data_IF_028255236181
#
_entry.id   IF_028255236181
#
_cell.length_a   1.000
_cell.length_b   1.000
_cell.length_c   1.000
_cell.angle_alpha   90.00
_cell.angle_beta   90.00
_cell.angle_gamma   90.00
#
_symmetry.space_group_name_H-M   'P 1'
#
loop_
_entity.id
_entity.type
_entity.pdbx_description
1 polymer ?
#
# COMPACT_ATOMS: atom_id res chain seq x y z
N UNK A 1 6.69 24.80 -35.81
CA UNK A 1 7.08 25.35 -34.66
C UNK A 1 8.39 24.85 -34.31
N UNK A 2 9.64 25.43 -34.34
CA UNK A 2 11.04 24.74 -33.67
C UNK A 2 10.87 23.80 -32.44
N UNK A 3 11.19 22.76 -32.44
CA UNK A 3 11.17 21.98 -31.04
C UNK A 3 12.44 22.89 -30.04
N UNK A 4 11.89 23.46 -28.89
CA UNK A 4 12.77 23.91 -28.11
C UNK A 4 14.14 23.05 -27.72
N UNK A 5 14.98 23.57 -27.39
CA UNK A 5 16.44 22.49 -26.86
C UNK A 5 16.45 21.66 -26.48
N UNK A 6 16.59 20.79 -25.45
CA UNK A 6 16.56 19.08 -25.00
C UNK A 6 16.70 19.72 -23.82
N UNK A 7 17.61 20.73 -23.42
CA UNK A 7 17.79 21.24 -22.03
C UNK A 7 17.08 21.58 -21.34
N UNK A 8 16.03 22.63 -22.43
CA UNK A 8 14.49 23.23 -21.38
C UNK A 8 13.17 22.67 -21.23
N UNK A 9 13.51 21.22 -21.42
CA UNK A 9 12.13 19.81 -21.39
C UNK A 9 12.01 19.79 -20.20
N UNK A 10 11.05 19.85 -19.60
CA UNK A 10 10.65 18.65 -18.52
C UNK A 10 10.27 17.42 -18.80
N UNK A 11 10.23 16.93 -19.73
CA UNK A 11 10.04 15.53 -19.89
C UNK A 11 11.42 15.39 -20.10
N UNK A 12 11.51 13.92 -19.77
CA UNK A 12 12.91 13.04 -19.70
C UNK A 12 12.79 12.22 -20.23
N UNK A 13 13.77 11.40 -21.44
CA UNK A 13 13.52 9.89 -22.00
C UNK A 13 15.63 9.81 -21.72
N UNK A 14 15.41 8.51 -21.74
CA UNK A 14 16.70 7.48 -22.09
C UNK A 14 17.17 6.79 -22.99
N UNK A 15 17.87 6.44 -24.08
CA UNK A 15 17.94 5.22 -24.91
C UNK A 15 18.72 4.17 -24.01
N UNK A 16 17.68 3.36 -24.27
CA UNK A 16 18.17 2.07 -23.61
C UNK A 16 17.98 0.63 -25.18
N UNK A 17 19.02 -0.20 -24.98
CA UNK A 17 18.47 -1.55 -25.73
C UNK A 17 17.96 -2.33 -25.17
N UNK A 18 16.87 -3.20 -25.85
CA UNK A 18 16.30 -3.93 -25.98
C UNK A 18 16.38 -4.81 -26.50
N UNK A 19 16.33 -6.30 -25.69
CA UNK A 19 15.95 -7.49 -26.52
C UNK A 19 14.96 -8.17 -26.44
N UNK A 20 14.02 -8.19 -28.01
CA UNK A 20 12.94 -8.77 -28.21
C UNK A 20 13.39 -10.17 -27.68
N UNK A 21 12.10 -10.34 -26.49
CA UNK A 21 12.19 -11.88 -25.98
C UNK A 21 11.85 -13.08 -27.17
N UNK A 22 10.99 -12.69 -28.44
CA UNK A 22 10.51 -13.31 -29.85
C UNK A 22 11.47 -13.87 -30.39
N UNK A 23 11.88 -12.84 -31.08
CA UNK A 23 13.03 -12.94 -31.90
C UNK A 23 15.10 -12.99 -31.83
N UNK A 24 15.14 -12.22 -30.31
CA UNK A 24 16.60 -12.74 -29.77
C UNK A 24 17.33 -11.37 -30.47
N UNK A 25 16.52 -10.37 -31.19
CA UNK A 25 17.08 -9.34 -31.45
C UNK A 25 17.26 -8.26 -30.70
N UNK A 26 18.33 -7.17 -30.50
CA UNK A 26 18.37 -6.08 -29.89
C UNK A 26 17.82 -4.97 -31.10
N UNK A 27 16.86 -4.00 -29.86
CA UNK A 27 16.85 -2.79 -30.91
C UNK A 27 17.01 -1.69 -29.53
N UNK A 28 17.20 -0.42 -30.03
CA UNK A 28 16.98 0.83 -29.49
C UNK A 28 15.62 1.34 -29.39
N UNK A 29 15.29 1.77 -27.66
CA UNK A 29 14.51 2.06 -27.25
C UNK A 29 14.48 3.24 -26.56
N UNK A 30 13.46 4.33 -26.78
CA UNK A 30 13.49 5.75 -26.35
C UNK A 30 12.60 5.62 -25.36
N UNK A 31 13.20 5.18 -24.08
CA UNK A 31 12.23 4.91 -22.85
C UNK A 31 12.00 6.53 -21.98
N UNK A 32 10.77 7.04 -22.12
CA UNK A 32 10.46 7.95 -21.29
C UNK A 32 10.28 8.02 -19.68
N UNK A 33 10.91 8.84 -18.85
CA UNK A 33 11.37 8.51 -17.59
C UNK A 33 10.45 9.61 -17.00
N UNK A 34 10.54 11.02 -17.18
CA UNK A 34 9.40 11.75 -16.63
C UNK A 34 8.69 12.63 -17.60
N UNK A 35 7.62 12.06 -17.79
CA UNK A 35 6.40 13.03 -18.77
C UNK A 35 6.05 14.41 -17.77
N UNK A 36 6.01 15.42 -18.23
CA UNK A 36 5.06 16.67 -17.90
C UNK A 36 3.94 16.67 -18.98
N UNK A 37 2.65 16.71 -18.13
CA UNK A 37 1.42 16.44 -18.52
C UNK A 37 1.12 17.27 -19.80
N UNK A 38 1.10 18.19 -19.10
CA UNK A 38 0.84 19.93 -20.74
C UNK A 38 2.17 20.01 -21.35
N UNK A 39 3.11 19.45 -21.30
CA UNK A 39 4.55 19.65 -22.34
C UNK A 39 3.89 18.49 -23.22
N UNK A 40 3.98 16.88 -22.85
CA UNK A 40 3.63 16.06 -23.89
C UNK A 40 1.88 14.89 -23.27
N UNK A 41 1.24 15.94 -24.11
CA UNK A 41 -0.23 15.47 -23.47
C UNK A 41 -0.34 13.82 -24.29
N UNK A 42 0.39 13.85 -25.30
CA UNK A 42 0.65 12.46 -26.11
C UNK A 42 0.95 11.40 -25.19
N UNK A 43 1.84 11.59 -24.76
CA UNK A 43 2.91 10.74 -23.79
C UNK A 43 1.87 10.09 -22.07
N UNK A 44 1.17 11.54 -21.97
CA UNK A 44 0.44 11.16 -20.86
C UNK A 44 -1.03 11.09 -21.11
N UNK A 45 -1.50 10.84 -22.52
CA UNK A 45 -2.42 9.83 -22.90
C UNK A 45 -2.38 7.98 -22.94
N UNK A 46 -1.19 8.32 -23.24
CA UNK A 46 0.01 6.45 -23.14
C UNK A 46 0.01 5.66 -22.12
N UNK A 47 0.65 6.85 -20.85
CA UNK A 47 0.17 6.72 -19.47
C UNK A 47 -0.96 5.97 -18.97
N UNK A 48 -2.18 6.84 -19.42
CA UNK A 48 -3.75 6.62 -18.85
C UNK A 48 -3.91 5.48 -19.80
N UNK A 49 -3.21 5.14 -20.76
CA UNK A 49 -3.88 3.82 -21.61
C UNK A 49 -3.24 2.60 -20.69
N UNK A 50 -2.15 2.83 -20.17
CA UNK A 50 -1.41 1.40 -19.80
C UNK A 50 -0.35 1.13 -20.67
N UNK A 51 0.09 2.02 -22.07
CA UNK A 51 0.75 1.26 -22.94
C UNK A 51 2.42 2.34 -23.29
N UNK A 52 2.44 3.01 -22.65
CA UNK A 52 3.29 3.89 -22.90
C UNK A 52 4.66 3.44 -22.75
N UNK A 53 5.12 1.78 -21.68
CA UNK A 53 6.14 1.01 -22.09
C UNK A 53 5.63 -0.48 -23.10
N UNK A 54 4.79 0.00 -23.60
CA UNK A 54 4.53 -1.43 -24.82
C UNK A 54 4.84 -1.27 -25.63
N UNK A 55 6.46 -2.01 -26.18
CA UNK A 55 6.84 -1.11 -27.58
C UNK A 55 6.71 -2.50 -28.50
N UNK A 56 6.58 -2.11 -29.39
CA UNK A 56 6.64 -3.26 -30.58
C UNK A 56 7.95 -3.54 -31.68
N UNK A 57 8.43 -4.53 -31.42
CA UNK A 57 9.83 -5.29 -32.10
C UNK A 57 9.72 -4.63 -33.39
N UNK A 58 10.48 -3.81 -33.94
CA UNK A 58 10.90 -3.00 -35.36
C UNK A 58 10.80 -4.78 -36.38
N UNK A 59 11.52 -5.72 -35.63
CA UNK A 59 12.04 -6.84 -36.62
C UNK A 59 11.35 -8.23 -36.57
N UNK A 60 10.13 -8.38 -35.78
CA UNK A 60 8.68 -9.22 -35.09
C UNK A 60 7.75 -8.67 -35.29
N UNK A 61 7.52 -7.65 -35.14
CA UNK A 61 6.28 -7.25 -34.31
C UNK A 61 5.68 -7.21 -33.15
N UNK A 62 6.14 -8.35 -32.56
CA UNK A 62 5.89 -8.47 -31.03
C UNK A 62 6.19 -7.38 -30.23
N UNK A 63 5.18 -7.15 -29.07
CA UNK A 63 4.75 -6.62 -28.47
C UNK A 63 6.00 -7.13 -26.98
N UNK A 64 6.66 -6.33 -26.83
CA UNK A 64 8.05 -6.17 -25.44
C UNK A 64 7.29 -4.83 -24.37
N UNK A 65 7.51 -5.67 -22.98
CA UNK A 65 7.00 -4.68 -22.17
C UNK A 65 8.47 -4.43 -21.93
N UNK A 66 8.42 -2.83 -21.44
CA UNK A 66 9.62 -2.72 -20.49
C UNK A 66 8.83 -2.25 -18.78
N UNK A 67 10.21 -2.43 -18.02
CA UNK A 67 9.92 -2.30 -17.03
C UNK A 67 10.81 -1.11 -16.15
N UNK A 68 10.06 0.10 -15.91
CA UNK A 68 11.24 0.66 -16.15
C UNK A 68 10.18 2.39 -14.89
N UNK A 69 10.94 3.32 -13.89
CA UNK A 69 10.63 3.52 -13.48
C UNK A 69 9.76 4.67 -13.81
N UNK A 70 9.43 6.35 -13.67
CA UNK A 70 8.27 6.95 -14.34
C UNK A 70 8.08 8.22 -13.12
N UNK A 71 8.52 8.87 -13.45
CA UNK A 71 7.69 10.45 -13.01
C UNK A 71 6.97 11.38 -13.54
N UNK A 72 5.61 11.53 -13.37
CA UNK A 72 4.57 12.75 -14.17
C UNK A 72 4.49 13.74 -13.24
N UNK A 73 4.56 14.39 -13.80
CA UNK A 73 4.13 16.36 -13.43
C UNK A 73 3.21 16.41 -14.22
N UNK A 74 2.43 17.27 -13.10
CA UNK A 74 1.08 17.78 -13.54
C UNK A 74 1.24 19.06 -12.76
N UNK A 75 1.31 20.16 -13.42
CA UNK A 75 1.76 21.55 -12.68
C UNK A 75 0.33 22.07 -12.18
N UNK A 76 -1.16 21.77 -12.44
CA UNK A 76 -2.18 22.25 -12.09
C UNK A 76 -3.52 21.33 -10.90
N UNK A 77 -2.41 20.01 -11.20
CA UNK A 77 -3.14 18.79 -10.38
C UNK A 77 -2.47 19.08 -8.71
N UNK A 78 -3.77 18.82 -7.67
CA UNK A 78 -3.39 18.35 -6.49
C UNK A 78 -2.78 17.94 -6.14
N UNK A 79 -1.94 16.62 -6.79
CA UNK A 79 -1.09 15.76 -6.62
C UNK A 79 0.14 16.19 -8.18
N UNK A 80 1.21 17.04 -7.92
CA UNK A 80 1.74 17.83 -8.83
C UNK A 80 2.63 16.94 -9.14
N UNK A 81 3.36 16.01 -8.76
CA UNK A 81 4.08 14.89 -8.59
C UNK A 81 3.54 13.33 -8.32
N UNK A 82 4.08 12.43 -9.44
CA UNK A 82 3.39 11.27 -9.03
C UNK A 82 4.46 10.35 -9.81
N UNK A 83 4.80 9.54 -8.88
CA UNK A 83 5.82 8.55 -9.39
C UNK A 83 5.50 7.08 -9.39
N UNK A 84 6.34 6.22 -10.11
CA UNK A 84 5.30 4.96 -10.22
C UNK A 84 6.57 4.21 -10.45
N UNK A 85 6.61 3.28 -9.47
CA UNK A 85 8.00 2.73 -9.46
C UNK A 85 8.28 0.92 -9.96
N UNK A 86 9.03 0.76 -10.60
CA UNK A 86 9.19 -0.78 -11.70
C UNK A 86 8.97 -1.85 -10.66
N UNK A 87 8.98 -2.90 -11.09
CA UNK A 87 7.77 -3.97 -10.99
C UNK A 87 8.64 -4.87 -9.69
N UNK A 88 10.16 -4.71 -10.03
CA UNK A 88 11.28 -4.90 -8.66
C UNK A 88 12.39 -4.42 -8.33
N UNK A 89 12.07 -3.13 -7.76
CA UNK A 89 12.41 -2.42 -7.32
C UNK A 89 11.79 -2.54 -5.57
N UNK A 90 13.11 -2.58 -4.65
CA UNK A 90 13.00 -1.95 -3.21
C UNK A 90 12.19 -0.89 -2.82
N UNK A 91 12.12 -0.61 -1.62
CA UNK A 91 11.55 0.75 -0.96
C UNK A 91 12.36 1.76 -1.10
N UNK A 92 13.53 1.21 -1.01
CA UNK A 92 15.15 2.24 -0.90
C UNK A 92 14.96 2.31 -2.06
N UNK A 93 15.54 1.60 -3.22
CA UNK A 93 15.95 1.81 -4.57
C UNK A 93 14.21 2.43 -5.09
N UNK A 94 13.23 2.95 -4.77
CA UNK A 94 11.83 3.65 -5.18
C UNK A 94 12.28 5.05 -5.01
N UNK A 95 12.58 5.35 -3.11
CA UNK A 95 13.04 6.53 -2.90
C UNK A 95 14.26 6.69 -3.68
N UNK A 96 15.44 6.32 -3.72
CA UNK A 96 16.40 6.56 -4.85
C UNK A 96 15.41 7.40 -6.11
N UNK A 97 15.38 6.41 -6.84
CA UNK A 97 14.64 7.12 -8.10
C UNK A 97 14.29 7.81 -8.34
N UNK A 98 13.09 7.70 -7.42
CA UNK A 98 12.26 8.83 -7.40
C UNK A 98 12.91 10.07 -6.58
N UNK A 99 13.73 10.66 -5.90
CA UNK A 99 14.81 11.57 -5.39
C UNK A 99 15.33 11.83 -7.28
N UNK A 100 16.24 11.12 -7.50
CA UNK A 100 16.65 11.19 -8.82
C UNK A 100 15.97 11.78 -10.06
N UNK A 101 15.12 10.99 -10.55
CA UNK A 101 14.21 12.02 -11.13
C UNK A 101 13.70 13.38 -10.93
N UNK A 102 13.11 13.79 -9.48
CA UNK A 102 12.96 14.58 -8.84
C UNK A 102 13.78 16.23 -8.60
N UNK A 103 14.83 15.80 -8.57
CA UNK A 103 16.31 16.76 -8.50
C UNK A 103 16.05 16.62 -10.09
N UNK A 104 16.38 16.01 -11.07
CA UNK A 104 16.19 16.02 -12.61
C UNK A 104 15.26 17.18 -12.73
N UNK A 105 14.63 16.91 -12.79
CA UNK A 105 12.68 17.76 -12.95
C UNK A 105 13.19 19.50 -11.95
N UNK A 106 13.53 19.69 -11.13
CA UNK A 106 13.77 20.80 -10.63
C UNK A 106 14.92 21.52 -11.18
N UNK A 107 15.65 20.69 -11.66
CA UNK A 107 16.67 21.59 -12.32
C UNK A 107 16.31 22.13 -13.58
N UNK A 108 15.29 21.26 -14.38
CA UNK A 108 14.30 22.02 -15.31
C UNK A 108 13.18 23.05 -15.35
N UNK A 109 12.45 22.65 -14.05
CA UNK A 109 11.88 23.88 -13.73
C UNK A 109 12.17 25.15 -13.12
N UNK A 110 13.60 24.79 -12.51
CA UNK A 110 14.04 26.50 -11.83
C UNK A 110 13.09 27.06 -10.95
N UNK A 111 13.07 28.16 -11.27
CA UNK A 111 12.23 28.98 -10.24
C UNK A 111 10.51 28.50 -9.87
N UNK A 112 9.86 27.91 -10.96
CA UNK A 112 8.88 27.08 -10.97
C UNK A 112 8.39 25.88 -10.10
N UNK A 113 9.53 25.16 -9.63
CA UNK A 113 9.76 24.51 -8.91
C UNK A 113 9.24 24.50 -7.26
N UNK A 114 8.12 23.89 -6.44
CA UNK A 114 7.90 24.42 -5.13
C UNK A 114 8.35 23.19 -3.70
N UNK A 115 9.20 23.67 -3.19
CA UNK A 115 9.76 22.40 -2.24
C UNK A 115 8.65 21.71 -1.30
N UNK A 116 7.62 22.33 -1.36
CA UNK A 116 6.48 21.49 -0.55
C UNK A 116 5.99 20.59 -1.25
N UNK A 117 6.24 20.09 -2.89
CA UNK A 117 6.12 19.15 -3.38
C UNK A 117 6.76 17.40 -3.36
N UNK A 118 7.54 17.89 -2.20
CA UNK A 118 8.43 17.11 -2.41
C UNK A 118 8.81 16.80 -0.50
N UNK A 119 8.27 17.91 0.02
CA UNK A 119 8.34 17.65 1.63
C UNK A 119 7.92 17.03 2.25
N UNK A 120 6.97 16.05 1.95
CA UNK A 120 6.56 14.76 2.68
C UNK A 120 7.18 13.31 1.87
N UNK A 121 8.16 13.92 0.60
CA UNK A 121 8.36 12.67 -0.28
C UNK A 121 7.13 12.56 -1.58
N UNK A 122 7.91 12.00 -2.29
CA UNK A 122 7.22 12.14 -3.70
C UNK A 122 6.24 11.11 -3.52
N UNK A 123 4.92 11.36 -4.02
CA UNK A 123 3.82 10.13 -3.60
C UNK A 123 4.65 9.33 -5.04
N UNK A 124 3.94 7.74 -4.66
CA UNK A 124 5.05 6.37 -5.18
C UNK A 124 3.28 5.41 -5.74
N UNK A 125 2.85 5.50 -6.93
CA UNK A 125 1.82 4.68 -7.06
C UNK A 125 2.30 3.72 -8.17
N UNK A 126 1.63 2.46 -7.94
CA UNK A 126 2.06 1.19 -9.04
C UNK A 126 1.56 1.63 -10.74
N UNK A 127 2.07 0.87 -11.12
CA UNK A 127 1.70 1.10 -12.26
C UNK A 127 0.30 0.80 -13.06
N UNK A 128 0.33 -0.20 -12.56
CA UNK A 128 -1.37 -0.42 -12.83
C UNK A 128 -2.67 0.56 -12.17
N UNK A 129 -2.11 0.85 -11.60
CA UNK A 129 -3.16 1.94 -10.70
C UNK A 129 -3.15 3.75 -11.39
N UNK A 130 -1.78 3.61 -11.86
CA UNK A 130 -1.59 5.24 -12.87
C UNK A 130 -2.86 5.43 -13.41
N UNK A 131 -3.65 4.47 -14.14
CA UNK A 131 -4.91 4.71 -15.27
C UNK A 131 -6.06 5.04 -14.43
N UNK A 132 -6.32 4.75 -13.14
CA UNK A 132 -7.56 5.23 -12.30
C UNK A 132 -6.95 6.40 -11.61
N UNK A 133 -5.87 6.22 -11.07
CA UNK A 133 -5.32 8.09 -10.52
C UNK A 133 -5.38 9.16 -11.04
N UNK A 134 -5.04 8.96 -12.36
CA UNK A 134 -4.65 10.03 -13.98
C UNK A 134 -6.57 10.48 -14.55
N UNK A 135 -7.50 9.29 -14.43
CA UNK A 135 -8.63 9.50 -15.35
C UNK A 135 -9.64 10.13 -14.74
N UNK A 136 -9.52 10.79 -13.49
CA UNK A 136 -10.87 11.56 -13.12
C UNK A 136 -12.25 11.67 -12.81
N UNK A 137 -13.51 10.95 -13.07
CA UNK A 137 -14.76 11.48 -13.00
C UNK A 137 -15.49 11.36 -11.43
N UNK A 138 -16.41 12.54 -11.21
CA UNK A 138 -16.82 12.96 -10.13
C UNK A 138 -17.95 11.83 -9.76
N UNK A 139 -18.36 11.29 -10.85
CA UNK A 139 -19.50 10.65 -10.40
C UNK A 139 -19.83 9.19 -10.06
N UNK A 140 -18.65 8.96 -10.42
CA UNK A 140 -18.74 7.44 -10.21
C UNK A 140 -17.51 6.32 -9.30
N UNK A 141 -17.02 7.46 -8.43
CA UNK A 141 -15.67 6.39 -7.17
C UNK A 141 -16.62 5.88 -6.13
N UNK A 142 -16.66 4.84 -7.13
CA UNK A 142 -16.54 3.22 -5.98
C UNK A 142 -14.94 2.98 -5.82
N UNK A 143 -14.55 2.25 -5.29
CA UNK A 143 -13.52 1.73 -4.63
C UNK A 143 -12.59 1.49 -5.40
N UNK A 144 -11.35 2.52 -5.68
CA UNK A 144 -10.18 1.81 -5.77
C UNK A 144 -9.24 3.60 -5.39
N UNK A 145 -8.02 3.27 -4.37
CA UNK A 145 -6.74 3.25 -4.19
C UNK A 145 -6.46 4.18 -4.62
N UNK A 146 -7.10 5.61 -3.59
CA UNK A 146 -6.26 7.05 -3.78
C UNK A 146 -5.22 6.98 -2.64
N UNK A 147 -4.03 6.56 -2.94
CA UNK A 147 -2.79 6.41 -1.99
C UNK A 147 -3.05 7.99 -1.32
N UNK A 148 -3.18 8.77 -0.40
CA UNK A 148 -1.78 9.61 0.13
C UNK A 148 -3.07 10.82 0.47
N UNK A 149 -3.78 10.61 1.33
CA UNK A 149 -4.46 11.44 2.30
C UNK A 149 -3.24 11.50 3.05
N UNK A 150 -2.14 12.08 3.64
CA UNK A 150 -1.23 12.13 4.70
C UNK A 150 -1.90 11.59 5.80
N UNK A 151 -1.95 10.58 6.93
CA UNK A 151 -2.68 10.36 7.56
C UNK A 151 -2.53 11.26 9.00
N UNK A 152 -3.70 11.66 9.02
CA UNK A 152 -3.46 12.89 9.99
C UNK A 152 -2.65 13.01 11.60
N UNK A 153 -1.83 13.68 11.65
CA UNK A 153 -0.46 13.68 12.89
C UNK A 153 -0.73 13.06 14.00
N UNK A 154 -2.79 13.72 14.43
CA UNK A 154 -3.08 12.77 15.55
C UNK A 154 -3.28 11.30 15.72
N UNK A 155 -3.65 10.59 14.44
CA UNK A 155 -3.96 8.93 14.18
C UNK A 155 -2.31 8.68 14.23
N UNK A 156 -1.76 9.24 13.58
CA UNK A 156 -0.03 9.07 13.74
C UNK A 156 0.29 8.42 15.09
N UNK A 157 0.32 9.59 15.90
CA UNK A 157 0.57 9.68 17.42
C UNK A 157 -0.25 8.55 18.08
N UNK A 158 -1.58 8.70 18.07
CA UNK A 158 -2.32 7.81 18.62
C UNK A 158 -1.83 6.27 18.89
N UNK A 159 -1.57 6.15 17.01
CA UNK A 159 -0.83 4.56 16.90
C UNK A 159 0.32 4.37 17.52
N UNK A 160 1.18 5.23 17.13
CA UNK A 160 2.40 5.02 18.62
C UNK A 160 1.98 5.01 19.98
N UNK A 161 1.21 5.72 20.35
CA UNK A 161 1.00 5.70 21.54
C UNK A 161 0.26 4.11 21.80
N UNK A 162 -0.31 3.89 20.97
CA UNK A 162 -1.13 2.40 21.12
C UNK A 162 0.19 1.26 21.05
N UNK A 163 0.80 1.21 20.12
CA UNK A 163 2.36 0.05 20.28
C UNK A 163 2.85 0.60 21.46
N UNK A 164 3.13 1.47 22.15
CA UNK A 164 4.09 1.69 22.77
C UNK A 164 3.50 1.29 24.17
N UNK A 165 2.40 1.04 24.57
CA UNK A 165 1.80 0.88 25.66
C UNK A 165 1.18 -0.43 25.66
N UNK A 166 0.86 -0.88 24.38
CA UNK A 166 0.85 -2.38 24.07
C UNK A 166 2.07 -2.97 24.35
N UNK A 167 3.02 -3.12 24.31
CA UNK A 167 4.37 -3.32 24.54
C UNK A 167 5.00 -3.40 25.75
N UNK A 168 4.69 -2.30 26.87
CA UNK A 168 4.37 -2.13 27.74
C UNK A 168 3.49 -3.30 28.70
N UNK A 169 2.20 -3.49 28.28
CA UNK A 169 1.61 -4.53 28.89
C UNK A 169 2.36 -5.62 28.79
N UNK A 170 2.70 -6.14 27.65
CA UNK A 170 3.08 -7.40 27.02
C UNK A 170 4.56 -7.73 27.87
N UNK A 171 5.41 -6.74 28.10
CA UNK A 171 6.60 -7.14 28.99
C UNK A 171 6.72 -7.13 30.47
N UNK A 172 5.19 -6.26 31.25
CA UNK A 172 5.13 -6.13 33.00
C UNK A 172 3.77 -6.61 33.07
N UNK A 173 2.61 -6.78 32.32
CA UNK A 173 1.50 -7.34 32.45
C UNK A 173 0.29 -5.54 33.35
N UNK A 174 1.00 -4.65 33.13
CA UNK A 174 0.52 -3.21 33.32
C UNK A 174 -0.95 -2.97 32.18
N UNK A 175 -2.37 -3.17 33.48
CA UNK A 175 -3.37 -3.37 32.71
C UNK A 175 -3.75 -1.70 32.14
N UNK A 176 -3.26 -0.66 33.35
CA UNK A 176 -3.18 0.43 32.99
C UNK A 176 -2.63 0.77 31.40
N UNK A 177 -1.80 0.25 30.97
CA UNK A 177 -1.05 0.15 29.57
C UNK A 177 -2.24 0.20 28.94
N UNK A 178 -2.64 -1.53 29.32
CA UNK A 178 -3.63 -1.73 28.10
C UNK A 178 -5.01 -0.83 27.78
N UNK A 179 -5.18 -0.30 29.06
CA UNK A 179 -6.29 0.07 29.12
C UNK A 179 -5.73 1.59 27.92
N UNK A 180 -5.10 2.23 28.22
CA UNK A 180 -4.00 3.32 27.14
C UNK A 180 -4.23 3.15 26.35
N UNK A 181 -3.76 2.08 25.38
CA UNK A 181 -3.49 1.49 24.37
C UNK A 181 -5.26 1.39 23.80
N UNK A 182 -5.95 0.66 24.48
CA UNK A 182 -7.10 0.46 23.44
C UNK A 182 -8.00 1.62 23.71
N UNK A 183 -7.84 2.83 24.04
CA UNK A 183 -8.18 4.06 24.47
C UNK A 183 -7.96 4.53 23.22
N UNK A 184 -6.50 4.87 22.63
CA UNK A 184 -5.34 5.39 21.96
C UNK A 184 -6.11 4.76 20.26
N UNK A 185 -6.49 3.06 20.20
CA UNK A 185 -7.02 2.28 19.99
C UNK A 185 -8.50 3.00 19.37
N UNK A 186 -9.51 3.02 20.65
CA UNK A 186 -11.04 3.52 20.12
C UNK A 186 -10.64 5.00 19.13
N UNK A 187 -9.81 5.80 19.69
CA UNK A 187 -9.79 7.24 19.37
C UNK A 187 -9.19 7.50 17.96
N UNK A 188 -8.70 6.20 17.17
CA UNK A 188 -7.92 6.38 15.63
C UNK A 188 -9.61 5.94 14.77
N UNK A 189 -10.03 4.72 15.58
CA UNK A 189 -11.55 3.98 14.80
C UNK A 189 -12.60 5.01 14.75
N UNK A 190 -12.59 5.41 15.66
CA UNK A 190 -13.71 7.02 15.99
C UNK A 190 -13.32 7.65 15.15
N UNK A 191 -12.31 8.39 14.80
CA UNK A 191 -12.16 9.55 13.95
C UNK A 191 -12.56 9.49 12.59
N UNK A 192 -13.02 10.56 12.26
CA UNK A 192 -13.73 10.84 11.22
C UNK A 192 -13.22 10.75 9.50
N UNK A 193 -11.92 11.05 9.99
CA UNK A 193 -10.85 10.77 8.66
C UNK A 193 -9.63 9.48 9.03
N UNK A 194 -10.57 8.39 9.53
CA UNK A 194 -10.05 7.35 9.28
C UNK A 194 -10.64 6.51 8.33
N UNK A 195 -11.65 6.74 7.87
CA UNK A 195 -12.24 6.22 6.84
C UNK A 195 -11.75 6.76 5.49
N UNK A 196 -11.41 8.19 5.59
CA UNK A 196 -10.95 8.82 4.45
C UNK A 196 -9.20 8.44 4.05
N UNK A 197 -8.62 7.57 5.37
CA UNK A 197 -7.05 7.66 5.38
C UNK A 197 -6.53 6.64 4.16
N UNK A 198 -5.21 6.21 3.88
CA UNK A 198 -4.98 5.29 2.75
C UNK A 198 -5.75 3.84 3.43
N UNK A 199 -6.11 3.33 2.75
CA UNK A 199 -6.83 1.54 3.26
C UNK A 199 -5.96 0.25 3.81
N UNK A 200 -4.28 0.77 3.27
CA UNK A 200 -3.04 0.06 3.82
C UNK A 200 -3.13 0.54 5.42
N UNK A 201 -3.02 1.29 5.52
CA UNK A 201 -2.99 2.26 6.83
C UNK A 201 -4.25 1.77 7.46
N UNK A 202 -5.34 1.71 7.09
CA UNK A 202 -6.81 1.54 7.97
C UNK A 202 -6.65 -0.03 7.91
N UNK A 203 -6.54 -1.02 7.13
CA UNK A 203 -6.19 -2.55 7.35
C UNK A 203 -5.21 -2.96 8.58
N UNK A 204 -4.22 -2.06 8.78
CA UNK A 204 -2.88 -1.92 9.51
C UNK A 204 -2.91 -2.11 10.81
N UNK A 205 -3.62 -0.83 10.85
CA UNK A 205 -4.76 -0.63 12.31
C UNK A 205 -5.71 -1.26 13.01
N UNK A 206 -6.41 -1.62 12.01
CA UNK A 206 -7.37 -2.85 12.71
C UNK A 206 -7.01 -3.78 12.75
N UNK A 207 -6.12 -4.73 12.41
CA UNK A 207 -4.58 -5.30 12.88
C UNK A 207 -4.43 -5.28 14.04
N UNK A 208 -3.98 -4.00 13.95
CA UNK A 208 -3.21 -3.56 15.46
C UNK A 208 -3.96 -3.49 16.84
N UNK A 209 -5.40 -2.59 16.29
CA UNK A 209 -6.24 -2.78 17.46
C UNK A 209 -6.85 -4.18 17.92
N UNK A 210 -7.65 -4.88 17.04
CA UNK A 210 -8.38 -6.12 17.28
C UNK A 210 -7.35 -7.10 18.62
N UNK A 211 -5.87 -6.75 17.79
CA UNK A 211 -4.92 -7.05 18.79
C UNK A 211 -5.10 -6.76 20.55
N UNK A 212 -4.89 -5.63 20.84
CA UNK A 212 -4.87 -4.69 21.59
C UNK A 212 -6.61 -5.05 22.23
N UNK A 213 -7.48 -5.09 21.47
CA UNK A 213 -8.77 -5.76 22.12
C UNK A 213 -8.85 -6.93 22.52
N UNK A 214 -8.46 -7.89 21.77
CA UNK A 214 -7.82 -8.99 22.56
C UNK A 214 -7.68 -9.48 23.80
N UNK A 215 -6.34 -8.75 23.62
CA UNK A 215 -5.96 -8.51 25.45
C UNK A 215 -6.41 -8.37 26.25
N UNK A 216 -7.49 -6.72 25.99
CA UNK A 216 -8.31 -6.72 27.12
C UNK A 216 -9.54 -7.67 27.59
N UNK A 217 -10.06 -8.34 26.38
CA UNK A 217 -10.90 -9.23 26.37
C UNK A 217 -10.20 -10.29 26.97
N UNK A 218 -9.15 -10.90 27.08
CA UNK A 218 -8.70 -12.00 27.99
C UNK A 218 -8.48 -11.35 29.42
N UNK A 219 -8.03 -9.85 29.48
CA UNK A 219 -7.51 -9.31 30.66
C UNK A 219 -8.74 -9.34 31.36
N UNK A 220 -9.94 -9.08 31.36
CA UNK A 220 -11.02 -8.91 31.94
C UNK A 220 -12.52 -8.91 31.26
N UNK A 221 -12.61 -9.86 30.36
CA UNK A 221 -13.80 -10.51 29.93
C UNK A 221 -14.90 -10.25 29.17
N UNK A 222 -14.67 -8.52 29.02
CA UNK A 222 -15.79 -7.98 28.20
C UNK A 222 -15.95 -8.32 26.58
N UNK A 223 -17.19 -9.07 26.78
CA UNK A 223 -17.84 -9.16 25.01
C UNK A 223 -17.80 -8.07 24.16
N UNK A 224 -18.12 -7.29 24.83
CA UNK A 224 -17.63 -5.68 23.56
C UNK A 224 -16.31 -5.73 22.93
N UNK A 225 -15.17 -6.12 23.66
CA UNK A 225 -13.78 -5.99 23.51
C UNK A 225 -13.90 -6.93 22.23
N UNK A 226 -14.32 -8.45 22.62
CA UNK A 226 -14.19 -9.26 21.74
C UNK A 226 -14.87 -9.03 20.30
N UNK A 227 -16.15 -8.71 20.48
CA UNK A 227 -16.99 -8.25 19.34
C UNK A 227 -16.42 -7.18 18.23
N UNK A 228 -15.80 -6.17 19.08
CA UNK A 228 -15.18 -4.88 18.38
C UNK A 228 -13.84 -5.74 17.86
N UNK A 229 -12.88 -6.86 18.40
CA UNK A 229 -11.87 -7.34 17.58
C UNK A 229 -12.40 -8.28 16.68
N UNK A 230 -13.34 -8.75 16.66
CA UNK A 230 -13.74 -9.69 15.32
C UNK A 230 -14.57 -8.75 14.35
N UNK A 231 -15.51 -7.41 14.46
CA UNK A 231 -15.40 -6.71 13.47
C UNK A 231 -13.99 -6.45 12.87
N UNK A 232 -12.89 -6.27 13.56
CA UNK A 232 -11.77 -5.04 12.94
C UNK A 232 -11.03 -6.33 11.88
N UNK A 233 -11.15 -7.45 12.37
CA UNK A 233 -10.79 -8.78 11.89
C UNK A 233 -11.47 -8.93 10.78
N UNK A 234 -12.64 -9.38 10.67
CA UNK A 234 -13.50 -9.55 9.65
C UNK A 234 -13.65 -8.60 8.04
N UNK A 235 -13.28 -7.03 8.62
CA UNK A 235 -13.07 -5.79 7.99
C UNK A 235 -11.89 -6.39 7.33
N UNK A 236 -10.54 -6.55 8.18
CA UNK A 236 -9.39 -6.54 7.29
C UNK A 236 -9.15 -7.72 6.53
N UNK A 237 -9.65 -8.72 6.81
CA UNK A 237 -9.77 -9.75 5.56
C UNK A 237 -10.71 -9.65 4.46
N UNK A 238 -12.07 -8.82 4.45
CA UNK A 238 -12.82 -8.55 3.21
C UNK A 238 -12.42 -7.56 3.00
N UNK A 239 -11.19 -6.55 2.78
CA UNK A 239 -10.65 -5.24 2.35
C UNK A 239 -9.59 -5.19 2.02
N UNK A 240 -8.66 -6.39 2.20
CA UNK A 240 -7.42 -6.80 2.19
C UNK A 240 -7.13 -7.61 0.43
N UNK A 241 -6.66 -6.78 -0.72
CA UNK A 241 -6.24 -7.30 -1.80
C UNK A 241 -6.11 -9.01 -1.86
N UNK A 242 -6.40 -10.03 -2.17
CA UNK A 242 -6.39 -11.30 -2.29
C UNK A 242 -4.88 -11.61 -3.01
N UNK A 243 -4.06 -10.30 -3.60
CA UNK A 243 -2.75 -11.54 -3.42
C UNK A 243 -1.58 -10.46 -2.25
N UNK A 244 -2.42 -9.67 -1.24
CA UNK A 244 -1.85 -8.70 -0.48
C UNK A 244 -1.14 -10.27 0.41
N UNK A 245 0.12 -9.67 1.12
CA UNK A 245 1.23 -10.56 1.40
C UNK A 245 0.65 -10.63 3.49
N UNK A 246 -0.15 -9.75 3.66
CA UNK A 246 -0.68 -9.57 5.00
C UNK A 246 -2.17 -10.55 4.52
N UNK A 247 -2.15 -10.65 4.25
CA UNK A 247 -3.93 -11.26 4.15
C UNK A 247 -3.60 -12.91 5.19
N UNK A 248 -2.55 -13.55 4.98
CA UNK A 248 -2.57 -14.50 5.69
C UNK A 248 -2.69 -14.26 7.58
N UNK A 249 -1.75 -13.20 7.82
CA UNK A 249 -2.00 -12.77 8.79
C UNK A 249 -3.46 -12.37 9.52
N UNK A 250 -4.08 -11.49 8.55
CA UNK A 250 -5.03 -11.10 9.41
C UNK A 250 -6.24 -12.54 9.40
N UNK A 251 -6.06 -13.29 8.29
CA UNK A 251 -6.68 -14.68 8.48
C UNK A 251 -6.37 -15.27 10.07
N UNK A 252 -4.94 -15.56 10.69
CA UNK A 252 -4.83 -15.98 11.34
C UNK A 252 -4.72 -15.21 12.98
N UNK A 253 -5.00 -14.00 12.74
CA UNK A 253 -5.74 -13.55 13.83
C UNK A 253 -7.07 -13.48 13.91
N UNK A 254 -8.30 -13.51 13.52
CA UNK A 254 -9.13 -13.81 13.42
C UNK A 254 -9.32 -15.33 13.94
N UNK A 255 -8.68 -15.79 13.57
CA UNK A 255 -8.68 -17.06 14.24
C UNK A 255 -8.18 -17.50 15.80
N UNK A 256 -6.86 -16.18 16.08
CA UNK A 256 -6.87 -16.10 17.30
C UNK A 256 -7.91 -15.31 18.23
N UNK A 257 -8.86 -14.69 17.73
CA UNK A 257 -9.76 -13.75 18.22
C UNK A 257 -11.00 -14.47 18.70
N UNK A 258 -11.41 -15.37 17.47
CA UNK A 258 -12.54 -16.83 17.62
C UNK A 258 -12.20 -17.53 18.48
N UNK A 259 -10.39 -18.06 18.87
CA UNK A 259 -10.15 -19.26 20.02
C UNK A 259 -10.27 -18.66 21.23
N UNK A 260 -9.92 -17.47 21.32
CA UNK A 260 -9.75 -16.60 22.53
C UNK A 260 -11.58 -16.44 23.38
N UNK A 261 -12.32 -16.27 22.19
CA UNK A 261 -14.34 -15.82 22.64
C UNK A 261 -14.18 -17.45 23.12
N UNK A 262 -13.87 -18.14 22.51
CA UNK A 262 -14.43 -20.06 22.88
C UNK A 262 -13.38 -19.94 23.93
N UNK A 263 -12.55 -19.35 24.41
CA UNK A 263 -12.06 -20.45 25.73
C UNK A 263 -12.80 -19.37 26.70
N UNK A 264 -13.47 -18.65 26.64
CA UNK A 264 -14.19 -17.95 27.93
C UNK A 264 -15.44 -17.87 27.53
N UNK A 265 -16.29 -17.90 26.62
CA UNK A 265 -17.97 -17.85 26.40
C UNK A 265 -18.14 -19.62 26.05
N UNK A 266 -17.19 -20.76 25.21
CA UNK A 266 -17.73 -21.85 25.09
C UNK A 266 -18.58 -22.44 23.99
N UNK A 267 -18.64 -21.12 23.16
CA UNK A 267 -19.30 -21.37 21.81
C UNK A 267 -18.88 -22.06 21.16
N UNK A 268 -19.47 -23.47 20.55
CA UNK A 268 -18.83 -24.31 19.59
C UNK A 268 -18.72 -23.79 18.09
N UNK A 269 -19.61 -23.19 17.77
CA UNK A 269 -19.70 -22.07 16.62
C UNK A 269 -18.03 -21.22 16.50
N UNK A 270 -17.12 -20.90 17.73
CA UNK A 270 -16.53 -19.95 17.13
C UNK A 270 -15.23 -20.94 17.14
N UNK A 271 -15.44 -21.98 18.15
CA UNK A 271 -14.30 -23.03 17.42
C UNK A 271 -14.10 -23.49 16.12
N UNK A 272 -15.58 -23.86 15.53
CA UNK A 272 -15.28 -24.18 14.40
C UNK A 272 -14.77 -23.01 12.99
N UNK A 273 -15.32 -21.82 13.45
CA UNK A 273 -14.78 -21.04 12.99
C UNK A 273 -13.55 -20.32 12.70
N UNK A 274 -12.95 -20.69 13.89
CA UNK A 274 -11.50 -20.55 14.59
C UNK A 274 -10.47 -20.99 13.31
N UNK A 275 -10.78 -22.43 13.69
CA UNK A 275 -10.33 -23.33 12.51
C UNK A 275 -10.02 -23.38 11.06
N UNK A 276 -11.47 -23.27 10.79
CA UNK A 276 -11.37 -22.49 9.25
C UNK A 276 -10.97 -21.41 8.82
N UNK A 277 -10.81 -20.04 9.86
CA UNK A 277 -9.66 -19.23 9.45
C UNK A 277 -8.54 -19.35 9.58
N UNK A 278 -7.82 -20.63 10.69
CA UNK A 278 -6.68 -20.68 10.75
C UNK A 278 -6.36 -21.74 9.70
N UNK A 279 -6.88 -22.51 9.00
CA UNK A 279 -6.67 -22.83 7.39
C UNK A 279 -6.39 -22.43 6.75
N UNK A 280 -7.08 -20.97 6.16
CA UNK A 280 -7.34 -20.29 5.39
C UNK A 280 -5.98 -19.23 5.36
N UNK A 281 -5.64 -19.19 6.81
CA UNK A 281 -4.16 -18.26 6.95
C UNK A 281 -3.09 -19.49 6.31
N UNK A 282 -3.11 -20.69 6.37
CA UNK A 282 -2.17 -22.21 6.18
C UNK A 282 -2.54 -21.76 4.35
N UNK A 283 -3.31 -21.98 3.93
CA UNK A 283 -3.43 -22.38 2.63
C UNK A 283 -3.07 -21.02 1.80
N UNK A 284 -2.80 -19.61 2.20
CA UNK A 284 -2.83 -18.34 1.83
C UNK A 284 -1.40 -17.78 2.02
N UNK A 285 -0.98 -19.13 2.75
CA UNK A 285 0.71 -18.39 2.89
C UNK A 285 1.80 -19.31 2.04
N UNK A 286 2.50 -18.56 1.67
CA UNK A 286 3.89 -19.13 0.55
C UNK A 286 4.65 -19.85 1.50
N UNK A 287 5.33 -21.07 0.82
CA UNK A 287 5.80 -22.10 1.31
C UNK A 287 7.07 -22.05 2.08
N UNK A 288 7.34 -20.95 1.48
CA UNK A 288 8.70 -20.25 1.99
C UNK A 288 8.56 -18.76 2.91
N UNK A 289 7.21 -18.56 3.14
CA UNK A 289 7.40 -17.74 4.34
C UNK A 289 7.82 -18.04 5.85
N UNK A 290 8.51 -17.01 7.06
CA UNK A 290 8.93 -17.37 8.07
C UNK A 290 7.68 -17.30 8.68
N UNK A 291 5.94 -16.61 8.36
CA UNK A 291 5.30 -16.80 9.08
C UNK A 291 4.52 -18.09 9.27
N UNK A 292 4.85 -19.25 8.24
CA UNK A 292 4.25 -20.55 7.76
C UNK A 292 4.22 -21.37 8.90
N UNK A 293 5.29 -21.05 9.69
CA UNK A 293 5.50 -22.35 11.00
C UNK A 293 4.68 -21.94 12.64
N UNK A 294 4.37 -20.33 12.30
CA UNK A 294 3.68 -19.94 13.70
C UNK A 294 1.85 -20.08 12.55
N UNK A 295 1.67 -19.90 11.59
CA UNK A 295 0.16 -20.19 11.25
C UNK A 295 -0.01 -21.73 11.54
N UNK A 296 0.84 -22.69 11.34
CA UNK A 296 1.07 -24.23 11.63
C UNK A 296 0.62 -24.50 12.86
N UNK A 297 1.53 -23.89 13.45
CA UNK A 297 1.14 -24.18 14.89
C UNK A 297 -0.21 -23.70 15.58
N UNK A 298 -0.60 -22.70 15.29
CA UNK A 298 -1.82 -22.29 15.86
C UNK A 298 -3.14 -22.65 14.97
N UNK A 299 -3.12 -23.63 13.79
CA UNK A 299 -3.72 -24.80 13.63
C UNK A 299 -3.55 -26.13 14.39
N UNK A 300 -2.62 -26.16 14.46
CA UNK A 300 -2.26 -27.58 15.44
C UNK A 300 -2.88 -27.45 16.29
N UNK A 301 -2.83 -26.03 16.96
CA UNK A 301 -3.00 -26.10 18.76
C UNK A 301 -4.77 -25.47 18.89
N UNK A 302 -5.67 -25.25 17.18
CA UNK A 302 -7.35 -25.02 17.91
C UNK A 302 -7.30 -26.36 17.76
#
# INVERSE_FOLDING_TARGET
MPQPPEDTRRSFATEQTVTCAACGSDFTARLWLIIDADERPDLFERVCAGDLYRLSCPHCGAVVEIDAPLLIFRPDAELPLLFSPARHTSDEQNHEHAAQLGNRLRQSLGDTWQDEWVTAGIPGAPRDLLRELLSGSPDGMSEAGVHGIPVPAQLRSDLQQAHECLQQYLRSGSLIALDTATAACSHILDHPDFTTVDVRFQLDTCHGAAHVFTCRFDAHGDVADVDRALGLCQYAVHHAPADSPHLPTYWNNLGNVLRARYGRIRRQEDMEAAIDAFQKAVENTPPDSPELPRHLHNLATS
#
